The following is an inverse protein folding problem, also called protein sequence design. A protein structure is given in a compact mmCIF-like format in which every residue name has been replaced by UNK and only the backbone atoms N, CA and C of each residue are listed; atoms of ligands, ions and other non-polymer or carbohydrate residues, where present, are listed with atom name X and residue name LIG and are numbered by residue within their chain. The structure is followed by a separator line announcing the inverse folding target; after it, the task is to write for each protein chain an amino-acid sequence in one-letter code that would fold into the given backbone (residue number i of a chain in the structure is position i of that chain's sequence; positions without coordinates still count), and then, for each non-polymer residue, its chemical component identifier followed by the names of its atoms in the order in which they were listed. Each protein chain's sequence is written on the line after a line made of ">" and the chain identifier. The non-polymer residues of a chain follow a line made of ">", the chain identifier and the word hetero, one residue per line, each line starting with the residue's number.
data_IF_369334671128
#
_entry.id   IF_369334671128
#
_cell.length_a   1.000
_cell.length_b   1.000
_cell.length_c   1.000
_cell.angle_alpha   90.00
_cell.angle_beta   90.00
_cell.angle_gamma   90.00
#
_symmetry.space_group_name_H-M   'P 1'
#
loop_
_entity.id
_entity.type
_entity.pdbx_description
1 polymer ?
#
# COMPACT_ATOMS: atom_id res chain seq x y z
N UNK A 1 -7.69 10.68 -15.23
CA UNK A 1 -6.86 10.26 -14.33
C UNK A 1 -6.78 11.67 -13.28
N UNK A 2 -6.55 11.27 -12.17
CA UNK A 2 -6.14 12.22 -10.98
C UNK A 2 -5.24 12.93 -10.96
N UNK A 3 -5.61 14.96 -11.24
CA UNK A 3 -4.15 15.40 -11.43
C UNK A 3 -3.28 15.42 -9.98
N UNK A 4 -2.51 15.17 -9.71
CA UNK A 4 -1.79 15.30 -8.42
C UNK A 4 -0.79 15.99 -8.57
N UNK A 5 -0.13 16.90 -7.90
CA UNK A 5 1.30 18.13 -7.56
C UNK A 5 2.31 17.66 -8.72
N UNK A 6 2.84 18.00 -9.70
CA UNK A 6 3.93 17.83 -10.20
C UNK A 6 5.12 16.95 -9.91
N UNK A 7 5.41 17.18 -8.43
CA UNK A 7 6.51 16.61 -7.57
C UNK A 7 6.05 15.13 -7.07
N UNK A 8 4.18 15.00 -7.29
CA UNK A 8 4.24 13.52 -6.96
C UNK A 8 3.74 12.91 -8.48
N UNK A 9 3.30 13.38 -9.08
CA UNK A 9 3.25 12.49 -10.93
C UNK A 9 4.99 12.06 -11.21
N UNK A 10 5.71 13.23 -10.65
CA UNK A 10 7.26 12.80 -11.33
C UNK A 10 7.78 11.61 -10.81
N UNK A 11 7.40 11.88 -8.95
CA UNK A 11 8.12 10.43 -8.18
C UNK A 11 7.18 9.19 -8.81
N UNK A 12 6.00 9.25 -8.85
CA UNK A 12 5.23 8.14 -9.82
C UNK A 12 5.96 7.54 -10.47
N UNK A 13 6.38 8.45 -11.59
CA UNK A 13 6.75 7.37 -13.13
C UNK A 13 8.27 7.25 -12.57
N UNK A 14 8.86 7.66 -11.96
CA UNK A 14 10.16 7.51 -11.44
C UNK A 14 9.99 6.50 -10.59
N UNK A 15 9.26 6.21 -9.41
CA UNK A 15 9.13 4.55 -8.77
C UNK A 15 8.55 3.46 -9.63
N UNK A 16 7.48 3.64 -10.84
CA UNK A 16 7.57 2.78 -12.11
C UNK A 16 8.92 2.25 -12.57
N UNK A 17 9.41 3.39 -13.08
CA UNK A 17 10.68 2.53 -13.82
C UNK A 17 11.60 2.58 -12.39
N UNK A 18 12.01 2.95 -11.42
CA UNK A 18 13.18 1.88 -10.15
C UNK A 18 12.36 0.57 -9.84
N UNK A 19 10.65 0.59 -9.89
CA UNK A 19 10.54 -0.89 -9.58
C UNK A 19 11.00 -2.17 -11.33
N UNK A 20 11.29 -1.37 -12.02
CA UNK A 20 11.13 -2.16 -13.36
C UNK A 20 10.09 -3.14 -13.82
N UNK A 21 8.91 -2.13 -13.62
CA UNK A 21 7.76 -2.89 -13.69
C UNK A 21 6.57 -2.01 -13.86
N UNK A 22 5.34 -2.31 -14.45
CA UNK A 22 3.89 -1.96 -14.02
C UNK A 22 3.39 -1.67 -13.01
N UNK A 23 2.88 -0.61 -12.11
CA UNK A 23 2.64 -0.50 -10.82
C UNK A 23 1.07 -0.38 -11.03
N UNK A 24 -0.05 -1.23 -11.03
CA UNK A 24 -1.47 -1.46 -11.66
C UNK A 24 -2.67 -0.23 -10.25
N UNK A 25 -1.77 0.09 -9.33
CA UNK A 25 -2.36 0.63 -8.22
C UNK A 25 -1.56 1.83 -8.00
N UNK A 26 -0.57 2.66 -9.53
CA UNK A 26 0.58 3.92 -9.01
C UNK A 26 -0.63 4.87 -8.52
N UNK A 27 -1.79 5.12 -8.80
CA UNK A 27 -2.49 6.13 -8.43
C UNK A 27 -3.34 6.18 -7.43
N UNK A 28 -3.44 5.35 -6.93
CA UNK A 28 -4.18 5.42 -5.37
C UNK A 28 -2.54 5.39 -4.59
N UNK A 29 -1.48 4.88 -4.65
CA UNK A 29 -0.30 5.00 -3.78
C UNK A 29 -0.24 6.74 -3.82
N UNK A 30 -0.53 7.18 -5.09
CA UNK A 30 -0.54 8.92 -5.02
C UNK A 30 -1.43 9.55 -4.67
N UNK A 31 -2.62 8.76 -4.44
CA UNK A 31 -3.77 9.42 -3.59
C UNK A 31 -3.22 9.38 -1.73
N UNK A 32 -3.02 8.21 -1.62
CA UNK A 32 -2.52 8.39 0.12
C UNK A 32 -1.27 8.89 0.15
N UNK A 33 -0.41 8.98 -0.89
CA UNK A 33 0.78 10.18 -0.25
C UNK A 33 0.50 11.65 -0.21
N UNK A 34 -0.51 11.87 -1.18
CA UNK A 34 -0.63 13.42 -1.52
C UNK A 34 -1.82 13.57 -0.03
N UNK A 35 -2.24 12.38 0.45
CA UNK A 35 -3.29 13.02 1.57
C UNK A 35 -2.28 13.24 2.94
N UNK A 36 -1.26 11.95 2.94
CA UNK A 36 -0.48 12.45 4.57
C UNK A 36 0.25 13.95 3.83
N UNK A 37 0.68 14.29 3.13
CA UNK A 37 1.58 15.73 2.55
C UNK A 37 0.15 16.94 2.71
N UNK A 38 -1.10 16.77 2.70
CA UNK A 38 -1.80 17.57 3.18
C UNK A 38 -2.31 17.75 4.56
N UNK A 39 -2.26 16.73 5.22
CA UNK A 39 -2.57 16.40 6.77
C UNK A 39 -1.26 16.52 7.32
N UNK A 40 -0.06 16.79 6.68
CA UNK A 40 1.06 17.02 7.57
C UNK A 40 1.64 15.36 8.44
N UNK A 41 1.12 14.37 7.84
CA UNK A 41 1.32 13.05 8.31
C UNK A 41 1.96 12.10 7.59
N UNK A 42 2.77 12.75 6.90
CA UNK A 42 3.82 11.77 6.00
C UNK A 42 4.48 10.52 7.34
N UNK A 43 4.77 10.48 8.33
CA UNK A 43 4.97 9.69 9.56
C UNK A 43 4.01 8.03 9.37
N UNK A 44 2.45 8.68 9.23
CA UNK A 44 1.75 7.43 9.25
C UNK A 44 1.72 6.40 7.91
N UNK A 45 1.85 7.58 6.51
CA UNK A 45 1.86 6.48 5.27
C UNK A 45 3.59 6.35 5.33
N UNK A 46 4.74 6.76 5.89
CA UNK A 46 5.84 5.83 6.13
C UNK A 46 5.76 4.68 6.89
N UNK A 47 5.11 4.69 7.96
CA UNK A 47 4.42 3.48 8.88
C UNK A 47 3.64 2.18 8.00
N UNK A 48 2.42 2.30 6.88
CA UNK A 48 1.55 1.78 6.12
C UNK A 48 2.79 1.16 4.71
N UNK A 49 3.62 1.89 4.47
CA UNK A 49 4.53 1.53 3.12
C UNK A 49 5.39 0.57 3.96
N UNK A 50 6.08 0.80 5.16
CA UNK A 50 6.51 -0.30 5.87
C UNK A 50 5.72 -1.51 6.03
N UNK A 51 4.53 -1.79 6.61
CA UNK A 51 3.62 -2.69 6.88
C UNK A 51 3.29 -3.44 5.19
N UNK A 52 3.17 -2.68 4.44
CA UNK A 52 2.92 -3.09 3.24
C UNK A 52 3.90 -3.66 2.49
N UNK A 53 5.21 -3.51 2.76
CA UNK A 53 6.65 -4.32 2.33
C UNK A 53 6.61 -5.93 3.24
N UNK A 54 5.87 -5.77 4.88
CA UNK A 54 6.01 -6.88 5.59
C UNK A 54 5.26 -7.81 4.86
N UNK A 55 3.41 -7.64 4.73
CA UNK A 55 3.05 -8.23 4.58
C UNK A 55 2.67 -8.65 2.86
N UNK A 56 3.03 -7.89 2.16
CA UNK A 56 3.29 -8.31 1.19
C UNK A 56 4.25 -9.56 1.14
N UNK A 57 5.84 -9.44 1.44
CA UNK A 57 6.63 -10.57 1.50
C UNK A 57 6.46 -11.91 2.38
N UNK A 58 5.53 -11.58 3.22
CA UNK A 58 4.77 -12.82 4.18
C UNK A 58 3.86 -13.45 3.40
N UNK A 59 3.11 -12.59 2.21
CA UNK A 59 1.71 -13.40 1.31
C UNK A 59 3.05 -14.15 0.31
N UNK A 60 4.07 -13.44 -0.46
CA UNK A 60 4.51 -14.28 -1.17
C UNK A 60 5.06 -15.48 -0.94
N UNK A 61 5.64 -15.69 0.97
CA UNK A 61 6.40 -16.72 1.07
C UNK A 61 5.60 -17.88 1.36
N UNK A 62 4.17 -17.68 2.06
CA UNK A 62 2.86 -18.34 2.09
C UNK A 62 2.23 -18.92 0.88
N UNK A 63 2.32 -18.64 -0.05
CA UNK A 63 1.80 -18.77 -1.21
C UNK A 63 3.35 -19.70 -1.99
N UNK A 64 4.34 -19.49 -1.39
CA UNK A 64 5.52 -20.61 -2.03
C UNK A 64 5.51 -21.77 -1.30
N UNK A 65 5.65 -21.58 0.19
CA UNK A 65 5.75 -22.55 1.03
C UNK A 65 4.05 -23.82 0.83
N UNK A 66 3.35 -23.14 0.52
CA UNK A 66 1.87 -23.50 0.71
C UNK A 66 1.19 -24.09 2.24
N UNK A 67 0.06 -24.31 2.38
CA UNK A 67 -0.55 -24.53 3.86
C UNK A 67 -0.01 -25.51 4.46
N UNK A 68 0.03 -26.78 3.73
CA UNK A 68 0.92 -27.72 4.67
C UNK A 68 2.03 -27.97 5.06
N UNK A 69 2.81 -26.67 4.88
CA UNK A 69 4.07 -26.87 5.41
C UNK A 69 4.19 -26.21 6.75
N UNK A 70 5.56 -26.91 7.54
CA UNK A 70 5.60 -26.54 8.62
C UNK A 70 5.29 -24.64 9.08
N UNK A 71 5.06 -24.67 10.29
CA UNK A 71 5.26 -22.64 10.47
C UNK A 71 4.51 -21.79 9.40
N UNK A 72 3.30 -22.26 8.52
CA UNK A 72 2.29 -21.96 7.69
C UNK A 72 1.20 -20.95 8.59
N UNK A 73 0.61 -22.01 9.89
CA UNK A 73 -0.52 -21.44 10.58
C UNK A 73 0.24 -19.88 11.36
N UNK A 74 1.30 -20.03 11.80
CA UNK A 74 1.95 -18.70 12.41
C UNK A 74 2.59 -17.49 11.49
N UNK A 75 3.03 -17.67 10.12
CA UNK A 75 2.90 -16.60 9.36
C UNK A 75 1.11 -16.44 8.92
N UNK A 76 0.68 -17.20 8.96
CA UNK A 76 -0.99 -16.71 8.68
C UNK A 76 -1.26 -15.72 9.48
N UNK A 77 -1.03 -16.25 10.65
CA UNK A 77 -1.54 -15.37 12.33
C UNK A 77 -0.53 -13.42 11.91
N UNK A 78 0.67 -14.01 11.39
CA UNK A 78 1.69 -12.97 11.54
C UNK A 78 1.28 -11.88 10.12
N UNK A 79 0.62 -12.25 8.79
CA UNK A 79 0.14 -11.57 8.41
C UNK A 79 -1.28 -11.24 8.34
N UNK A 80 -2.25 -11.61 8.84
CA UNK A 80 -3.72 -11.32 9.24
C UNK A 80 -3.38 -9.89 9.86
N UNK A 81 -2.28 -9.94 11.17
CA UNK A 81 -2.24 -8.94 12.09
C UNK A 81 -1.84 -7.63 11.52
N UNK A 82 -0.67 -7.81 10.29
CA UNK A 82 0.17 -6.49 9.79
C UNK A 82 -0.97 -6.35 8.77
N UNK A 83 -1.51 -6.86 7.62
CA UNK A 83 -2.94 -6.57 7.00
C UNK A 83 -3.94 -5.78 7.93
N UNK A 84 -4.22 -6.23 9.05
CA UNK A 84 -5.37 -5.73 9.53
C UNK A 84 -4.78 -3.88 9.93
N UNK A 85 -3.64 -3.96 10.13
CA UNK A 85 -2.68 -2.89 10.79
C UNK A 85 -2.39 -1.54 9.71
N UNK A 86 -2.08 -2.59 8.79
CA UNK A 86 -1.86 -1.77 7.15
C UNK A 86 -2.95 -1.26 6.73
N UNK A 87 -4.42 -1.48 6.67
CA UNK A 87 -5.51 -1.68 6.54
C UNK A 87 -5.92 -0.42 7.09
N UNK A 88 -5.77 -0.34 8.89
CA UNK A 88 -6.29 0.77 9.37
C UNK A 88 -5.19 2.07 9.06
N UNK A 89 -4.02 1.96 8.95
CA UNK A 89 -3.70 3.21 8.57
C UNK A 89 -3.94 3.70 7.08
N UNK A 90 -4.39 3.01 5.98
CA UNK A 90 -4.65 3.68 5.04
C UNK A 90 -6.11 4.32 5.33
N UNK A 91 -6.60 3.42 5.63
CA UNK A 91 -8.39 4.22 6.23
C UNK A 91 -8.02 5.47 6.83
N UNK A 92 -6.98 5.53 8.27
CA UNK A 92 -6.65 6.95 8.73
C UNK A 92 -6.23 7.79 8.01
N UNK A 93 -5.61 7.46 6.54
CA UNK A 93 -4.85 8.62 5.33
C UNK A 93 -6.18 9.27 5.21
N UNK A 94 -7.50 8.39 4.84
CA UNK A 94 -8.53 8.71 4.10
C UNK A 94 -9.45 9.14 5.05
N UNK A 95 -9.47 9.73 6.44
CA UNK A 95 -10.62 9.70 6.95
C UNK A 95 -10.96 11.54 7.13
N UNK A 96 -9.72 12.07 6.12
CA UNK A 96 -10.30 13.21 6.03
C UNK A 96 -10.28 14.00 5.05
N UNK A 97 -10.84 12.80 3.83
CA UNK A 97 -10.60 12.93 1.95
C UNK A 97 -12.05 13.19 2.32
N UNK A 98 -12.14 13.86 0.89
CA UNK A 98 -13.56 14.22 0.45
C UNK A 98 -14.61 13.11 0.34
N UNK A 99 -15.78 12.87 0.74
CA UNK A 99 -16.85 11.77 0.91
C UNK A 99 -16.56 10.70 -0.20
N UNK A 100 -16.79 10.99 -1.47
CA UNK A 100 -16.77 10.36 -3.04
C UNK A 100 -15.66 9.79 -3.27
N UNK A 101 -14.41 10.48 -2.41
CA UNK A 101 -13.06 9.69 -2.75
C UNK A 101 -13.01 8.63 -1.40
N UNK A 102 -12.84 8.68 -0.07
CA UNK A 102 -13.49 7.84 1.51
C UNK A 102 -14.60 6.70 0.83
N UNK A 103 -15.56 6.96 0.39
CA UNK A 103 -16.63 5.94 -0.40
C UNK A 103 -15.70 4.65 -1.21
N UNK A 104 -15.05 5.36 -2.48
CA UNK A 104 -14.34 5.36 -3.17
C UNK A 104 -13.17 4.09 -2.90
N UNK A 105 -12.34 4.48 -1.95
CA UNK A 105 -11.70 3.50 -1.65
C UNK A 105 -11.85 2.28 -0.27
N UNK A 106 -13.24 2.92 0.38
CA UNK A 106 -13.55 1.89 1.15
C UNK A 106 -14.26 0.45 0.50
N UNK A 107 -14.88 1.01 -0.65
CA UNK A 107 -15.69 -0.04 -1.70
C UNK A 107 -14.73 -0.56 -2.32
N UNK A 108 -13.92 0.12 -3.07
CA UNK A 108 -12.68 -0.78 -3.85
C UNK A 108 -11.48 -1.40 -2.57
N UNK A 109 -10.91 -1.54 -1.90
CA UNK A 109 -9.76 -1.94 -1.27
C UNK A 109 -10.06 -2.54 0.03
N UNK A 110 -11.21 -2.20 0.75
CA UNK A 110 -11.06 -2.08 2.08
C UNK A 110 -12.82 -3.11 2.83
N UNK A 111 -13.43 -3.21 1.33
CA UNK A 111 -14.59 -4.21 1.79
C UNK A 111 -14.37 -5.64 2.28
N UNK A 112 -14.86 -6.72 2.33
CA UNK A 112 -14.86 -8.07 3.09
C UNK A 112 -15.10 -8.93 1.67
N UNK A 113 -15.04 -8.53 0.52
CA UNK A 113 -15.35 -8.85 -1.10
C UNK A 113 -13.73 -9.72 -1.43
N UNK A 114 -13.68 -10.82 -1.93
CA UNK A 114 -12.30 -11.22 -2.66
C UNK A 114 -12.09 -10.22 -3.77
N UNK A 115 -12.37 -9.57 -3.93
CA UNK A 115 -12.03 -8.69 -5.08
C UNK A 115 -11.34 -7.31 -4.67
N UNK A 116 -12.03 -7.29 -3.13
CA UNK A 116 -11.61 -5.69 -2.32
C UNK A 116 -10.10 -6.15 -1.94
N UNK A 117 -10.11 -7.79 -1.15
CA UNK A 117 -9.15 -8.40 -0.65
C UNK A 117 -7.95 -8.15 -1.97
N UNK A 118 -8.21 -8.72 -3.67
CA UNK A 118 -7.11 -8.82 -4.18
C UNK A 118 -6.44 -7.17 -4.56
N UNK A 119 -7.81 -6.38 -4.47
CA UNK A 119 -7.19 -5.11 -4.86
C UNK A 119 -6.35 -4.51 -3.83
N UNK A 120 -6.73 -4.70 -2.57
CA UNK A 120 -5.54 -4.25 -1.13
C UNK A 120 -4.25 -4.95 -1.73
N UNK A 121 -4.50 -5.74 -1.63
CA UNK A 121 -2.84 -6.73 -1.54
C UNK A 121 -2.40 -6.37 -3.03
N UNK A 122 -3.00 -5.95 -4.13
CA UNK A 122 -2.26 -5.55 -4.75
C UNK A 122 -1.43 -4.16 -5.04
N UNK A 123 -2.38 -3.52 -4.23
CA UNK A 123 -1.97 -2.06 -3.68
C UNK A 123 -0.89 -2.08 -2.25
N UNK A 124 -1.03 -2.48 -1.63
CA UNK A 124 -0.04 -3.05 -0.64
C UNK A 124 1.07 -3.29 -1.52
N UNK A 125 1.45 -3.84 -2.38
CA UNK A 125 2.40 -4.87 -3.24
C UNK A 125 3.12 -3.47 -4.11
N UNK A 126 1.98 -2.22 -4.64
CA UNK A 126 2.65 -1.13 -5.01
C UNK A 126 3.52 0.06 -3.64
N UNK A 127 2.64 0.05 -2.63
CA UNK A 127 3.37 0.37 -1.76
C UNK A 127 5.02 0.10 -1.22
N UNK A 128 4.90 -1.37 -0.94
CA UNK A 128 6.06 -2.28 -0.79
C UNK A 128 7.34 -1.51 -1.45
N UNK A 129 7.20 -1.13 -3.24
CA UNK A 129 8.45 -0.37 -3.71
C UNK A 129 8.13 1.14 -3.99
N UNK A 130 7.24 1.98 -3.17
CA UNK A 130 7.47 3.02 -2.34
C UNK A 130 8.67 2.72 -1.16
N UNK A 131 8.38 1.65 -0.56
CA UNK A 131 9.35 1.28 0.75
C UNK A 131 10.51 1.20 0.12
N UNK A 132 11.05 0.45 -0.80
CA UNK A 132 12.10 0.23 -1.76
C UNK A 132 12.77 1.22 -1.92
N UNK A 133 12.04 2.26 -2.55
CA UNK A 133 12.46 3.02 -3.22
C UNK A 133 13.66 4.01 -1.78
N UNK A 134 12.83 4.66 -0.29
CA UNK A 134 13.02 5.07 1.00
C UNK A 134 14.61 4.04 0.98
N UNK A 135 14.40 2.98 1.10
CA UNK A 135 15.39 1.46 1.85
C UNK A 135 16.50 1.95 0.56
N UNK A 136 16.69 2.57 -1.03
CA UNK A 136 17.92 2.75 -1.68
C UNK A 136 18.10 4.32 -1.43
N UNK A 137 17.72 5.07 -0.63
CA UNK A 137 18.27 6.33 0.10
C UNK A 137 17.13 7.47 -0.58
N UNK A 138 16.25 6.84 -1.58
CA UNK A 138 15.85 7.74 -2.26
C UNK A 138 14.40 8.72 -1.37
N UNK A 139 14.74 10.47 -1.60
CA UNK A 139 13.48 10.28 -0.59
C UNK A 139 11.83 10.60 -1.08
N UNK A 140 10.93 10.64 -0.30
CA UNK A 140 9.55 10.88 -0.70
C UNK A 140 9.67 12.33 -1.21
N UNK A 141 8.86 12.45 -2.43
CA UNK A 141 8.44 14.20 -2.68
C UNK A 141 8.02 15.09 -1.90
#
# INVERSE_FOLDING_TARGET
>A
MKEFPGEITQFLDELGTFASRDLPYKSEVGVLLHRAKETKDIKRFEDLIFLAKFVSRTFEVMRRIGPDAEGYDKLAAEFSENLQKATALARALMQDAPVSERERFENSYFGLEQESFRRLLGLLGDLSWVKNWLLDGKPLP
#
